data_IF_881561639666
#
_entry.id   IF_881561639666
#
_cell.length_a   1.000
_cell.length_b   1.000
_cell.length_c   1.000
_cell.angle_alpha   90.00
_cell.angle_beta   90.00
_cell.angle_gamma   90.00
#
_symmetry.space_group_name_H-M   'P 1'
#
loop_
_entity.id
_entity.type
_entity.pdbx_description
1 polymer ?
#
# COMPACT_ATOMS: atom_id res chain seq x y z
N UNK A 1 15.52 -8.63 -10.46
CA UNK A 1 16.89 -7.39 -9.26
C UNK A 1 16.85 -6.23 -10.11
N UNK A 2 15.39 -5.78 -10.54
CA UNK A 2 14.79 -4.70 -10.74
C UNK A 2 14.90 -3.37 -10.49
N UNK A 3 14.69 -3.25 -8.77
CA UNK A 3 14.50 -2.40 -8.54
C UNK A 3 15.85 -1.27 -7.93
N UNK A 4 15.19 0.19 -7.68
CA UNK A 4 16.37 1.40 -7.47
C UNK A 4 15.84 1.22 -6.55
N UNK A 5 17.61 1.50 -5.82
CA UNK A 5 18.01 1.48 -4.75
C UNK A 5 18.10 3.11 -4.31
N UNK A 6 18.16 3.81 -3.61
CA UNK A 6 17.93 5.29 -2.95
C UNK A 6 18.49 5.06 -1.55
N UNK A 7 19.40 5.64 -1.56
CA UNK A 7 21.10 5.83 -0.34
C UNK A 7 20.17 6.71 0.78
N UNK A 8 18.93 8.12 -0.01
CA UNK A 8 18.50 8.97 0.81
C UNK A 8 17.27 9.17 0.38
N UNK A 9 16.82 10.74 0.65
CA UNK A 9 15.27 11.42 0.34
C UNK A 9 16.12 12.18 0.68
N UNK A 10 14.88 13.10 -0.57
CA UNK A 10 15.52 14.62 -0.43
C UNK A 10 13.80 15.39 0.59
N UNK A 11 13.88 16.31 1.38
CA UNK A 11 13.00 16.69 1.68
C UNK A 11 12.78 18.23 1.66
N UNK A 12 11.96 18.95 1.22
CA UNK A 12 11.73 20.59 1.15
C UNK A 12 10.59 21.36 1.13
N UNK A 13 10.85 21.83 2.19
CA UNK A 13 9.85 22.94 3.01
C UNK A 13 10.34 24.83 2.63
N UNK A 14 9.33 25.02 2.16
CA UNK A 14 9.04 26.32 1.00
C UNK A 14 10.20 26.75 0.27
N UNK A 15 10.32 25.81 -0.74
CA UNK A 15 11.26 25.47 -1.91
C UNK A 15 13.06 25.78 -1.66
N UNK A 16 12.66 25.28 -0.25
CA UNK A 16 14.19 24.68 0.20
C UNK A 16 14.74 23.22 0.49
N UNK A 17 15.38 22.48 -0.26
CA UNK A 17 15.24 21.43 0.35
C UNK A 17 16.80 20.90 0.95
N UNK A 18 17.05 19.53 1.51
CA UNK A 18 18.04 19.25 2.44
C UNK A 18 17.88 17.69 2.21
N UNK A 19 18.75 17.48 2.29
CA UNK A 19 18.87 15.53 1.62
C UNK A 19 18.95 14.73 3.17
N UNK A 20 18.53 13.83 3.38
CA UNK A 20 18.36 13.09 4.33
C UNK A 20 19.23 11.48 4.06
N UNK A 21 20.52 11.71 4.27
CA UNK A 21 21.66 10.16 4.01
C UNK A 21 21.23 9.33 4.75
N UNK A 22 19.85 8.36 4.69
CA UNK A 22 20.10 6.78 5.27
C UNK A 22 20.91 6.27 5.42
N UNK A 23 21.84 5.85 4.24
CA UNK A 23 22.40 4.88 3.99
C UNK A 23 23.87 5.46 5.63
N UNK A 24 24.24 6.56 5.41
CA UNK A 24 25.16 7.19 6.03
C UNK A 24 24.63 7.04 7.65
N UNK A 25 23.40 7.40 8.00
CA UNK A 25 22.88 7.47 9.39
C UNK A 25 22.47 5.96 9.87
N UNK A 26 22.10 4.90 8.97
CA UNK A 26 21.66 3.42 9.21
C UNK A 26 22.17 2.66 8.28
N UNK A 27 23.47 2.60 8.22
CA UNK A 27 24.01 1.86 7.09
C UNK A 27 22.63 1.05 6.25
N UNK A 28 21.88 1.19 5.83
CA UNK A 28 20.93 0.97 5.37
C UNK A 28 20.16 1.87 4.27
N UNK A 29 19.65 1.12 2.80
CA UNK A 29 19.43 2.08 2.11
C UNK A 29 17.70 1.31 1.69
N UNK A 30 16.64 1.88 0.88
CA UNK A 30 15.48 1.01 0.49
C UNK A 30 15.27 1.38 -0.92
N UNK A 31 14.91 0.45 -1.09
CA UNK A 31 15.08 0.12 -2.86
C UNK A 31 13.13 0.35 -3.63
N UNK A 32 13.44 0.88 -4.44
CA UNK A 32 11.87 1.09 -4.85
C UNK A 32 11.96 0.12 -5.95
N UNK A 33 10.68 -0.21 -5.72
CA UNK A 33 10.18 -1.55 -6.95
C UNK A 33 8.67 -1.23 -7.35
N UNK A 34 8.77 -1.47 -8.13
CA UNK A 34 7.21 -1.45 -8.65
C UNK A 34 5.97 -2.52 -8.09
N UNK A 35 5.26 -2.42 -7.94
CA UNK A 35 3.83 -3.27 -7.20
C UNK A 35 3.65 -3.66 -8.29
N UNK A 36 3.62 -3.42 -9.97
CA UNK A 36 3.64 -4.28 -10.86
C UNK A 36 4.11 -5.59 -10.77
N UNK A 37 5.71 -5.11 -10.69
CA UNK A 37 7.15 -6.08 -11.13
C UNK A 37 7.18 -6.83 -9.82
N UNK A 38 6.80 -6.23 -8.30
CA UNK A 38 6.21 -7.37 -7.33
C UNK A 38 5.32 -8.55 -7.80
N UNK A 39 4.11 -8.29 -7.68
CA UNK A 39 3.37 -8.81 -8.06
C UNK A 39 3.83 -10.32 -9.27
N UNK A 40 3.88 -9.43 -10.70
CA UNK A 40 4.52 -10.52 -11.81
C UNK A 40 5.59 -11.40 -10.85
N UNK A 41 6.61 -11.26 -9.97
CA UNK A 41 7.22 -12.43 -9.49
C UNK A 41 6.42 -12.90 -8.42
N UNK A 42 5.99 -12.52 -7.95
CA UNK A 42 5.36 -13.76 -6.94
C UNK A 42 4.23 -14.73 -7.49
N UNK A 43 3.57 -14.13 -9.24
CA UNK A 43 3.15 -15.09 -9.38
C UNK A 43 3.83 -16.16 -10.60
N UNK A 44 5.11 -15.86 -11.30
CA UNK A 44 5.69 -16.31 -11.71
C UNK A 44 6.30 -17.71 -10.70
N UNK A 45 6.70 -17.49 -9.69
CA UNK A 45 7.28 -17.82 -8.57
C UNK A 45 5.96 -19.14 -7.76
N UNK A 46 4.84 -18.90 -7.83
CA UNK A 46 3.71 -19.47 -7.71
C UNK A 46 3.50 -20.45 -8.68
N UNK A 47 3.19 -20.37 -10.11
CA UNK A 47 3.59 -21.21 -11.21
C UNK A 47 4.51 -22.31 -10.99
N UNK A 48 6.03 -22.19 -10.38
CA UNK A 48 6.87 -22.05 -10.39
C UNK A 48 6.98 -23.33 -9.47
N UNK A 49 6.20 -23.32 -8.57
CA UNK A 49 5.46 -24.09 -7.25
C UNK A 49 4.47 -24.96 -7.31
N UNK A 50 4.28 -24.87 -8.47
CA UNK A 50 2.96 -25.58 -8.87
C UNK A 50 1.74 -25.30 -7.79
N UNK A 51 1.89 -24.02 -7.27
CA UNK A 51 0.49 -23.68 -6.57
C UNK A 51 -0.91 -23.22 -7.49
N UNK A 52 -1.88 -23.62 -6.71
CA UNK A 52 -2.85 -23.37 -7.51
C UNK A 52 -3.70 -21.80 -7.35
N UNK A 53 -3.52 -21.43 -8.35
CA UNK A 53 -4.27 -20.01 -8.92
C UNK A 53 -5.36 -19.69 -9.67
N UNK A 54 -6.92 -19.72 -9.31
CA UNK A 54 -8.13 -20.00 -9.99
C UNK A 54 -8.31 -18.12 -9.93
N UNK A 55 -7.80 -17.70 -11.17
CA UNK A 55 -8.86 -16.75 -11.42
C UNK A 55 -10.06 -17.07 -11.97
N UNK A 56 -10.24 -15.67 -12.54
CA UNK A 56 -12.15 -15.16 -12.18
C UNK A 56 -13.05 -15.88 -11.55
N UNK A 57 -12.60 -15.91 -10.35
CA UNK A 57 -13.41 -16.44 -9.03
C UNK A 57 -14.64 -14.99 -8.82
N UNK A 58 -16.04 -15.63 -9.02
CA UNK A 58 -16.93 -14.74 -8.51
C UNK A 58 -17.57 -14.90 -7.36
N UNK A 59 -18.53 -14.13 -6.92
CA UNK A 59 -19.29 -14.25 -6.09
C UNK A 59 -17.85 -15.12 -4.70
N UNK A 60 -17.24 -14.49 -4.49
CA UNK A 60 -16.09 -15.16 -2.97
C UNK A 60 -16.81 -15.34 -2.16
N UNK A 61 -17.20 -15.97 -0.64
CA UNK A 61 -17.85 -15.81 0.20
C UNK A 61 -16.93 -17.24 1.14
N UNK A 62 -16.35 -16.78 2.17
CA UNK A 62 -16.08 -17.81 3.27
C UNK A 62 -17.62 -17.78 4.43
N UNK A 63 -17.06 -19.05 4.77
CA UNK A 63 -18.14 -19.49 5.16
C UNK A 63 -17.50 -20.50 6.31
N UNK A 64 -18.61 -20.89 7.55
CA UNK A 64 -18.50 -21.80 8.45
C UNK A 64 -16.74 -21.66 9.39
N UNK A 65 -16.52 -20.17 9.10
CA UNK A 65 -15.01 -19.97 9.80
C UNK A 65 -14.98 -20.06 11.56
N UNK A 66 -16.17 -20.67 11.96
CA UNK A 66 -16.25 -20.56 13.46
C UNK A 66 -15.92 -22.00 14.00
N UNK A 67 -16.02 -23.30 12.67
CA UNK A 67 -16.02 -24.67 12.77
C UNK A 67 -14.29 -24.95 12.19
N UNK A 68 -14.34 -26.41 12.91
CA UNK A 68 -13.04 -27.11 12.22
C UNK A 68 -12.99 -27.02 11.14
N UNK A 69 -13.57 -26.73 9.55
CA UNK A 69 -13.54 -27.08 8.89
C UNK A 69 -14.14 -26.05 7.78
N UNK A 70 -13.89 -24.61 8.08
CA UNK A 70 -14.14 -23.75 7.33
C UNK A 70 -14.08 -24.20 5.66
N UNK A 71 -14.86 -23.03 4.68
CA UNK A 71 -14.85 -23.27 3.56
C UNK A 71 -15.30 -22.21 2.97
N UNK A 72 -14.14 -21.98 1.37
CA UNK A 72 -14.99 -20.85 0.48
C UNK A 72 -15.72 -21.42 -0.29
N UNK A 73 -16.88 -20.77 -0.94
CA UNK A 73 -17.39 -20.88 -2.23
C UNK A 73 -17.31 -19.85 -3.26
N UNK A 74 -17.28 -20.42 -3.86
CA UNK A 74 -17.35 -18.46 -5.35
C UNK A 74 -17.81 -19.95 -6.84
N UNK A 75 -18.21 -18.98 -7.68
CA UNK A 75 -18.33 -19.05 -9.33
C UNK A 75 -17.59 -18.79 -9.85
N UNK A 76 -17.04 -19.82 -11.17
CA UNK A 76 -16.61 -20.04 -11.86
C UNK A 76 -17.33 -20.33 -13.13
N UNK A 77 -17.17 -19.72 -14.57
CA UNK A 77 -18.24 -19.46 -15.25
C UNK A 77 -19.15 -20.52 -14.97
N UNK A 78 -20.35 -19.97 -14.32
CA UNK A 78 -21.80 -20.31 -13.96
C UNK A 78 -21.50 -21.17 -13.04
N UNK A 79 -20.65 -22.10 -12.71
CA UNK A 79 -20.63 -23.46 -11.78
C UNK A 79 -20.27 -22.83 -10.30
N UNK A 80 -20.80 -22.88 -9.61
CA UNK A 80 -20.71 -22.73 -8.04
C UNK A 80 -19.59 -23.96 -7.49
N UNK A 81 -18.73 -23.33 -6.69
CA UNK A 81 -17.45 -24.17 -6.51
C UNK A 81 -17.26 -24.15 -4.60
N UNK A 82 -17.16 -25.61 -3.72
CA UNK A 82 -16.72 -25.31 -2.53
C UNK A 82 -15.47 -25.69 -2.50
N UNK A 83 -14.28 -24.51 -1.87
CA UNK A 83 -12.89 -25.84 -1.50
C UNK A 83 -13.14 -25.42 0.19
N UNK A 84 -12.90 -27.18 0.59
CA UNK A 84 -12.57 -26.82 1.87
C UNK A 84 -11.02 -26.44 2.83
N UNK A 85 -11.30 -26.18 3.83
CA UNK A 85 -9.53 -25.75 4.36
C UNK A 85 -9.30 -25.60 5.56
N UNK A 86 -8.60 -25.83 6.44
CA UNK A 86 -8.22 -25.86 7.21
C UNK A 86 -8.31 -24.34 8.20
N UNK A 87 -8.17 -23.28 7.24
CA UNK A 87 -7.89 -21.71 7.59
C UNK A 87 -8.50 -20.96 6.06
N UNK A 88 -8.70 -19.77 6.56
CA UNK A 88 -8.92 -18.95 5.62
C UNK A 88 -7.87 -17.55 5.18
N UNK A 89 -7.38 -17.18 4.65
CA UNK A 89 -6.68 -15.88 4.64
C UNK A 89 -7.29 -14.88 3.92
N UNK A 90 -8.17 -13.68 4.36
CA UNK A 90 -8.58 -13.08 3.25
C UNK A 90 -7.48 -11.41 2.97
N UNK A 91 -6.61 -11.63 1.98
CA UNK A 91 -5.97 -10.80 1.33
C UNK A 91 -6.84 -9.82 0.48
N UNK A 92 -8.46 -9.53 0.64
CA UNK A 92 -9.17 -8.98 -0.62
C UNK A 92 -9.14 -8.10 -0.23
N UNK A 93 -8.03 -7.04 0.37
CA UNK A 93 -8.43 -5.44 -0.01
C UNK A 93 -9.18 -5.05 0.85
N UNK A 94 -9.40 -3.78 1.18
CA UNK A 94 -10.13 -2.86 1.74
C UNK A 94 -11.84 -2.95 1.39
N UNK A 95 -12.52 -2.97 0.37
CA UNK A 95 -13.39 -3.54 0.01
C UNK A 95 -13.66 -4.54 -0.26
N UNK A 96 -12.95 -6.08 0.32
CA UNK A 96 -13.33 -6.74 0.48
C UNK A 96 -14.13 -8.05 1.53
N UNK A 97 -14.86 -9.02 1.28
CA UNK A 97 -15.86 -9.27 1.78
C UNK A 97 -15.58 -10.12 3.31
N UNK A 98 -13.96 -10.42 3.22
CA UNK A 98 -13.55 -11.36 4.32
C UNK A 98 -13.62 -10.59 5.57
N UNK A 99 -13.27 -8.86 5.83
CA UNK A 99 -13.40 -8.65 7.09
C UNK A 99 -15.03 -8.62 7.60
N UNK A 100 -15.72 -8.61 6.40
CA UNK A 100 -17.36 -8.36 7.13
C UNK A 100 -18.10 -9.74 7.52
N UNK A 101 -17.66 -10.66 7.22
CA UNK A 101 -17.66 -12.29 7.89
C UNK A 101 -17.69 -12.51 9.46
N UNK A 102 -16.34 -11.17 10.16
CA UNK A 102 -15.96 -10.88 11.60
C UNK A 102 -17.73 -10.68 12.08
N UNK A 103 -17.90 -10.86 13.11
CA UNK A 103 -19.05 -10.66 13.95
C UNK A 103 -19.04 -9.57 13.98
N UNK A 104 -20.23 -8.65 14.10
CA UNK A 104 -20.01 -6.66 14.16
C UNK A 104 -19.74 -6.67 15.69
N UNK A 105 -20.49 -7.27 16.47
CA UNK A 105 -20.07 -7.16 18.09
C UNK A 105 -18.16 -8.01 18.59
N UNK A 106 -17.62 -8.18 17.63
CA UNK A 106 -16.06 -8.88 17.41
C UNK A 106 -15.39 -7.61 17.20
N UNK A 107 -15.13 -7.26 16.00
CA UNK A 107 -14.70 -6.45 14.90
C UNK A 107 -14.97 -4.56 15.60
N UNK A 108 -13.82 -3.92 15.68
CA UNK A 108 -13.56 -2.32 15.95
C UNK A 108 -13.45 -2.16 14.83
N UNK A 109 -13.04 -0.82 14.39
CA UNK A 109 -12.41 -0.16 13.53
C UNK A 109 -12.54 1.31 13.72
N UNK A 110 -11.46 1.69 13.10
CA UNK A 110 -11.07 2.82 13.76
C UNK A 110 -10.51 3.93 12.04
N UNK A 111 -11.25 4.57 12.11
CA UNK A 111 -10.66 5.22 10.36
C UNK A 111 -10.63 6.66 10.38
N UNK A 112 -9.45 7.54 9.62
CA UNK A 112 -9.92 8.55 9.60
C UNK A 112 -9.56 9.06 7.93
N UNK A 113 -10.15 9.54 7.69
CA UNK A 113 -10.42 10.21 6.16
C UNK A 113 -9.75 11.35 6.23
N UNK A 114 -8.89 11.99 5.16
CA UNK A 114 -7.97 13.01 4.87
C UNK A 114 -9.10 14.35 4.09
N UNK A 115 -8.73 15.65 4.71
CA UNK A 115 -9.45 16.21 3.73
C UNK A 115 -8.93 17.39 2.33
N UNK A 116 -8.12 15.84 1.50
CA UNK A 116 -7.78 16.11 0.64
C UNK A 116 -7.40 14.59 -0.05
N UNK A 117 -7.20 14.40 -1.70
CA UNK A 117 -6.37 13.78 -2.03
C UNK A 117 -5.00 13.71 -2.42
N UNK A 118 -4.66 12.59 -3.31
CA UNK A 118 -3.81 12.77 -4.42
C UNK A 118 -3.90 12.44 -5.72
N UNK A 119 -3.50 13.77 -6.33
CA UNK A 119 -3.37 14.00 -8.06
C UNK A 119 -2.05 12.95 -8.66
N UNK A 120 -2.00 12.03 -9.04
CA UNK A 120 -1.09 11.44 -9.31
C UNK A 120 -0.98 10.96 -11.05
N UNK A 121 0.23 11.43 -11.36
CA UNK A 121 0.52 11.24 -12.71
C UNK A 121 1.34 9.99 -13.34
N UNK A 122 1.16 9.22 -14.06
CA UNK A 122 2.34 8.60 -14.33
C UNK A 122 3.08 9.68 -16.16
N UNK A 123 4.41 9.25 -16.26
CA UNK A 123 4.80 9.63 -17.41
C UNK A 123 5.92 9.47 -17.98
N UNK A 124 6.17 9.22 -19.42
CA UNK A 124 7.44 8.36 -20.24
C UNK A 124 8.23 9.22 -19.81
N UNK A 125 8.84 10.00 -18.90
CA UNK A 125 10.01 11.01 -18.85
C UNK A 125 10.77 10.73 -17.71
N UNK A 126 12.07 10.80 -18.13
CA UNK A 126 13.34 10.43 -17.18
C UNK A 126 12.40 11.23 -15.32
N UNK A 127 13.18 11.03 -14.55
CA UNK A 127 12.67 11.44 -12.97
C UNK A 127 13.87 12.45 -12.62
N UNK A 128 13.50 13.02 -12.21
CA UNK A 128 13.87 14.32 -12.01
C UNK A 128 15.12 14.25 -11.03
N UNK A 129 15.07 13.24 -10.23
CA UNK A 129 16.36 12.80 -9.27
C UNK A 129 16.01 11.35 -8.94
N UNK A 130 17.03 10.77 -8.73
CA UNK A 130 17.55 9.65 -8.60
C UNK A 130 16.78 9.06 -7.07
N UNK A 131 16.61 9.78 -6.58
CA UNK A 131 15.67 9.70 -5.24
C UNK A 131 14.28 10.27 -4.86
N UNK A 132 14.05 10.10 -3.70
CA UNK A 132 12.23 10.23 -3.55
C UNK A 132 12.61 12.12 -3.17
N UNK A 133 11.42 13.41 -3.95
CA UNK A 133 11.78 13.94 -3.08
C UNK A 133 10.77 14.15 -2.72
N UNK A 134 9.88 14.80 -1.42
CA UNK A 134 9.07 15.27 -1.10
C UNK A 134 9.17 16.68 -0.39
N UNK A 135 8.13 17.79 -0.84
CA UNK A 135 8.15 18.92 -0.93
C UNK A 135 6.97 19.03 0.33
N UNK A 136 6.80 20.18 0.46
CA UNK A 136 5.63 20.94 1.66
C UNK A 136 5.96 22.36 0.75
N UNK A 137 4.77 22.64 0.40
CA UNK A 137 4.67 24.24 0.02
C UNK A 137 3.26 24.73 0.29
N UNK A 138 3.09 26.06 0.19
CA UNK A 138 1.92 26.58 0.61
C UNK A 138 0.84 26.66 -0.62
N UNK A 139 1.17 25.79 -1.68
CA UNK A 139 -0.22 25.39 -2.31
C UNK A 139 -0.66 24.01 -2.12
N UNK A 140 0.21 23.41 -1.13
CA UNK A 140 0.14 21.82 -0.60
C UNK A 140 1.06 20.71 -1.36
N UNK A 141 1.06 19.44 -0.59
CA UNK A 141 2.32 18.67 -0.66
C UNK A 141 2.17 18.05 -2.24
N UNK A 142 4.07 18.08 -2.85
CA UNK A 142 3.74 17.45 -4.11
C UNK A 142 5.25 15.89 -3.89
N UNK A 143 5.34 15.09 -4.52
CA UNK A 143 6.12 14.09 -4.47
C UNK A 143 6.51 13.59 -5.96
N UNK A 144 8.24 13.70 -6.02
CA UNK A 144 8.86 13.21 -6.84
C UNK A 144 9.22 12.00 -6.99
N UNK A 145 8.75 10.85 -7.71
CA UNK A 145 9.32 9.52 -7.61
C UNK A 145 9.31 8.87 -9.29
N UNK A 146 10.69 8.18 -8.74
CA UNK A 146 10.79 7.31 -9.97
C UNK A 146 10.06 5.79 -10.16
N UNK A 147 10.01 5.39 -11.68
CA UNK A 147 9.29 4.14 -11.64
C UNK A 147 10.50 3.26 -12.06
N UNK A 148 11.59 3.80 -13.30
CA UNK A 148 12.21 3.39 -13.87
C UNK A 148 13.46 4.25 -14.65
N UNK A 149 14.28 4.71 -15.78
CA UNK A 149 15.22 5.59 -16.14
C UNK A 149 14.57 6.47 -17.45
N UNK A 150 13.22 5.64 -17.22
CA UNK A 150 12.29 6.73 -18.63
C UNK A 150 11.05 6.42 -18.10
N UNK A 151 10.60 6.51 -16.82
CA UNK A 151 9.49 6.58 -16.15
C UNK A 151 9.45 7.01 -14.90
N UNK A 152 8.31 8.15 -14.55
CA UNK A 152 8.12 9.11 -13.29
C UNK A 152 6.51 9.57 -12.90
N UNK A 153 6.82 8.99 -11.54
CA UNK A 153 6.05 9.14 -11.17
C UNK A 153 5.72 10.28 -10.34
N UNK A 154 4.64 11.15 -10.13
CA UNK A 154 4.69 12.52 -9.64
C UNK A 154 3.13 12.98 -8.86
N UNK A 155 2.95 13.24 -7.74
CA UNK A 155 1.82 13.60 -7.18
C UNK A 155 1.54 14.69 -6.69
N UNK A 156 0.68 15.65 -6.51
CA UNK A 156 0.38 16.82 -5.90
C UNK A 156 -1.02 16.75 -5.03
N UNK A 157 -0.75 17.33 -3.59
CA UNK A 157 -2.12 17.54 -3.32
C UNK A 157 -3.01 18.55 -3.56
N UNK A 158 -5.08 17.97 -3.62
CA UNK A 158 -5.26 18.57 -4.53
C UNK A 158 -6.71 18.06 -3.35
N UNK A 159 -8.08 19.15 -3.74
CA UNK A 159 -9.09 18.90 -3.33
C UNK A 159 -9.71 17.29 -3.46
N UNK A 160 -10.60 17.01 -2.49
CA UNK A 160 -11.42 15.96 -2.98
C UNK A 160 -12.66 16.19 -3.97
N UNK A 161 -12.98 17.21 -4.10
CA UNK A 161 -14.04 17.76 -5.01
C UNK A 161 -13.83 17.45 -6.58
N UNK A 162 -12.14 18.15 -6.43
CA UNK A 162 -11.28 17.91 -7.86
C UNK A 162 -11.92 16.89 -8.84
N UNK A 163 -11.77 17.57 -10.21
CA UNK A 163 -12.00 16.05 -11.17
C UNK A 163 -10.87 16.28 -12.21
N UNK A 164 -10.02 15.00 -12.57
CA UNK A 164 -9.54 14.63 -13.59
C UNK A 164 -9.53 15.69 -14.80
N UNK A 165 -10.37 15.86 -15.14
CA UNK A 165 -11.08 16.77 -16.84
C UNK A 165 -10.24 18.27 -16.04
N UNK A 166 -10.43 18.46 -14.97
CA UNK A 166 -10.04 19.95 -14.10
C UNK A 166 -8.34 20.06 -13.93
N UNK A 167 -7.99 18.90 -14.83
CA UNK A 167 -6.26 18.81 -14.42
C UNK A 167 -5.68 18.14 -15.91
N UNK A 168 -5.70 19.21 -16.80
CA UNK A 168 -4.76 18.90 -18.37
C UNK A 168 -3.47 18.80 -17.78
N UNK A 169 -2.47 18.27 -18.27
CA UNK A 169 -1.15 18.26 -17.98
C UNK A 169 -0.34 19.31 -17.79
N UNK A 170 -0.45 20.24 -18.65
CA UNK A 170 0.01 21.47 -18.49
C UNK A 170 -0.08 21.78 -17.23
N UNK A 171 -1.52 22.49 -16.60
CA UNK A 171 -1.65 22.83 -15.29
C UNK A 171 -1.23 21.94 -14.04
N UNK A 172 -1.26 20.27 -14.26
CA UNK A 172 -0.63 19.75 -13.26
C UNK A 172 1.64 19.94 -13.12
N UNK A 173 1.75 20.07 -14.66
CA UNK A 173 3.12 20.42 -14.87
C UNK A 173 3.19 21.51 -13.75
N UNK A 174 2.78 22.83 -14.28
CA UNK A 174 3.08 23.65 -13.54
C UNK A 174 3.00 24.04 -11.83
N UNK A 175 1.95 23.30 -11.69
CA UNK A 175 1.69 23.26 -10.40
C UNK A 175 2.71 22.22 -9.81
N UNK A 176 3.09 21.33 -9.91
CA UNK A 176 4.39 20.47 -9.88
C UNK A 176 5.53 21.28 -9.70
N UNK A 177 5.97 21.83 -10.15
CA UNK A 177 7.06 22.96 -10.49
C UNK A 177 7.05 23.95 -9.51
N UNK A 178 6.19 24.60 -9.53
CA UNK A 178 6.02 25.26 -8.11
C UNK A 178 5.67 24.51 -7.10
N UNK A 179 5.50 23.84 -7.08
CA UNK A 179 5.54 23.01 -5.81
C UNK A 179 7.39 22.09 -5.15
N UNK A 180 7.93 21.97 -6.37
CA UNK A 180 9.01 21.30 -6.01
C UNK A 180 10.56 22.18 -5.68
N UNK A 181 11.30 22.04 -4.99
CA UNK A 181 12.37 22.92 -4.99
C UNK A 181 13.34 23.55 -6.48
N UNK A 182 13.28 24.69 -5.96
CA UNK A 182 13.76 25.11 -7.45
C UNK A 182 15.24 24.47 -8.39
N UNK A 183 15.85 24.10 -8.26
CA UNK A 183 16.87 22.85 -8.72
C UNK A 183 15.91 22.22 -9.95
N UNK A 184 14.69 21.37 -9.01
CA UNK A 184 14.23 19.97 -9.25
C UNK A 184 13.08 20.48 -10.16
N UNK A 185 12.76 21.96 -9.94
CA UNK A 185 11.80 22.87 -10.71
C UNK A 185 12.26 22.97 -12.16
N UNK A 186 13.64 23.22 -12.49
CA UNK A 186 14.37 24.12 -13.27
C UNK A 186 15.01 22.65 -14.56
N UNK A 187 15.17 21.29 -13.70
CA UNK A 187 15.37 20.47 -14.78
C UNK A 187 14.59 19.44 -14.74
N UNK A 188 13.71 19.66 -14.81
CA UNK A 188 12.31 18.18 -14.39
C UNK A 188 11.28 18.54 -16.06
N UNK A 189 11.76 17.22 -16.64
CA UNK A 189 11.70 17.04 -18.31
C UNK A 189 9.67 16.52 -18.16
N UNK A 190 9.42 17.42 -18.39
CA UNK A 190 7.18 17.34 -19.01
C UNK A 190 7.18 16.24 -20.44
N UNK A 191 5.63 15.71 -19.86
CA UNK A 191 5.43 14.96 -21.13
C UNK A 191 3.74 14.75 -20.71
N UNK A 192 3.52 13.40 -21.72
CA UNK A 192 1.98 13.38 -22.00
C UNK A 192 1.34 12.63 -20.82
N UNK A 193 0.89 12.71 -19.67
CA UNK A 193 0.42 11.00 -18.45
C UNK A 193 -0.24 10.02 -19.36
N UNK A 194 0.31 9.45 -19.04
CA UNK A 194 0.05 7.78 -19.09
C UNK A 194 -1.37 7.00 -18.38
N UNK A 195 -1.03 7.64 -17.21
CA UNK A 195 -2.21 7.64 -16.39
C UNK A 195 -2.03 8.55 -15.40
N UNK A 196 -3.68 8.72 -14.84
CA UNK A 196 -3.95 10.13 -14.25
C UNK A 196 -5.36 10.14 -13.21
N UNK A 197 -4.68 9.86 -11.86
CA UNK A 197 -5.68 9.47 -10.95
C UNK A 197 -5.80 10.57 -9.32
N UNK A 198 -7.09 10.61 -9.19
CA UNK A 198 -7.19 11.27 -7.90
C UNK A 198 -7.24 10.25 -6.67
N UNK A 199 -6.36 10.10 -5.73
CA UNK A 199 -7.12 9.35 -4.56
C UNK A 199 -6.99 9.81 -3.68
N UNK A 200 -8.38 9.42 -2.81
CA UNK A 200 -8.16 9.92 -1.14
C UNK A 200 -7.44 9.35 -0.83
N UNK A 201 -7.22 10.49 0.63
CA UNK A 201 -6.43 9.60 1.41
C UNK A 201 -6.78 9.02 2.77
N UNK A 202 -6.96 8.06 3.52
CA UNK A 202 -7.26 7.78 4.94
C UNK A 202 -6.35 6.87 5.43
N UNK A 203 -6.68 6.54 6.86
CA UNK A 203 -5.79 5.92 7.44
C UNK A 203 -7.15 4.89 8.32
N UNK A 204 -7.02 3.26 8.52
CA UNK A 204 -7.83 2.11 8.44
C UNK A 204 -7.22 1.11 8.98
N UNK A 205 -7.92 0.93 10.53
CA UNK A 205 -7.89 -0.34 11.21
C UNK A 205 -8.72 -0.92 11.46
N UNK A 206 -8.72 -2.45 11.62
CA UNK A 206 -9.81 -3.09 12.33
C UNK A 206 -9.15 -4.09 13.13
N UNK A 207 -9.55 -3.98 14.43
CA UNK A 207 -9.28 -5.06 15.38
C UNK A 207 -10.48 -6.17 16.13
N UNK A 208 -10.43 -7.02 15.99
CA UNK A 208 -8.69 -8.03 15.64
C UNK A 208 -9.11 -8.24 14.05
N UNK A 209 -7.63 -8.52 13.59
CA UNK A 209 -7.02 -8.56 12.34
C UNK A 209 -7.37 -10.68 12.38
N UNK A 210 -7.71 -11.25 13.33
CA UNK A 210 -8.29 -12.26 13.11
C UNK A 210 -9.25 -13.06 13.77
N UNK A 211 -10.01 -13.94 13.27
CA UNK A 211 -11.00 -14.64 13.94
C UNK A 211 -11.93 -15.97 13.85
N UNK A 212 -11.58 -16.67 15.11
CA UNK A 212 -11.53 -18.47 14.85
C UNK A 212 -10.38 -19.05 13.62
N UNK A 213 -11.08 -19.74 12.04
CA UNK A 213 -9.71 -19.83 11.61
C UNK A 213 -9.79 -18.52 10.17
N UNK A 214 -10.23 -16.92 10.12
CA UNK A 214 -9.89 -16.53 9.34
C UNK A 214 -8.68 -15.64 9.89
N UNK A 215 -8.04 -14.95 9.45
CA UNK A 215 -7.25 -14.11 9.04
C UNK A 215 -7.34 -12.89 8.37
N UNK A 216 -7.14 -11.42 8.26
CA UNK A 216 -7.30 -10.40 7.74
C UNK A 216 -5.36 -10.10 7.79
N UNK A 217 -5.63 -10.03 5.85
CA UNK A 217 -3.79 -8.91 5.61
C UNK A 217 -3.71 -8.30 4.46
N UNK A 218 -3.21 -7.24 5.06
CA UNK A 218 -2.64 -6.03 4.23
C UNK A 218 -4.13 -5.45 4.43
N UNK A 219 -4.77 -4.32 3.25
CA UNK A 219 -5.85 -3.55 2.71
C UNK A 219 -7.06 -4.50 3.67
N UNK A 220 -7.45 -5.20 4.06
CA UNK A 220 -8.24 -5.84 4.21
C UNK A 220 -8.32 -5.66 5.70
N UNK A 221 -6.86 -5.35 6.46
CA UNK A 221 -7.31 -5.32 7.60
C UNK A 221 -6.81 -3.40 7.99
N UNK A 222 -6.00 -2.86 7.39
CA UNK A 222 -5.64 -1.99 7.65
C UNK A 222 -4.95 -0.81 6.59
N UNK A 223 -5.29 0.56 6.46
CA UNK A 223 -4.76 1.19 5.11
C UNK A 223 -3.81 2.18 6.08
N UNK A 224 -2.51 2.49 5.39
CA UNK A 224 -2.24 3.81 5.73
C UNK A 224 -1.74 4.83 4.79
N UNK A 225 -1.77 6.22 5.06
CA UNK A 225 -1.71 7.27 4.14
C UNK A 225 -0.30 7.15 2.82
N UNK A 226 -0.19 7.15 2.26
CA UNK A 226 1.02 6.76 1.70
C UNK A 226 2.13 7.21 1.46
N UNK A 227 2.10 8.56 2.14
CA UNK A 227 3.33 9.54 2.83
C UNK A 227 4.35 9.01 2.98
N UNK A 228 4.08 7.89 3.88
CA UNK A 228 4.69 6.88 4.79
C UNK A 228 5.47 6.05 3.79
N UNK A 229 5.00 5.70 2.82
CA UNK A 229 5.06 4.45 1.80
C UNK A 229 5.11 2.29 2.86
N UNK A 230 4.48 2.77 3.75
CA UNK A 230 4.52 1.67 4.59
C UNK A 230 3.25 0.60 4.63
N UNK A 231 2.21 0.70 3.15
CA UNK A 231 1.54 -0.19 3.03
C UNK A 231 1.78 -1.66 2.69
N UNK A 232 2.52 -1.82 1.34
CA UNK A 232 3.24 -2.81 1.08
C UNK A 232 3.72 -3.95 2.30
N UNK A 233 4.75 -2.79 2.70
CA UNK A 233 5.73 -3.17 4.17
C UNK A 233 4.83 -4.00 5.22
N UNK A 234 3.41 -2.88 5.56
CA UNK A 234 2.85 -3.85 6.48
C UNK A 234 2.37 -5.34 5.97
N UNK A 235 1.57 -5.22 4.78
CA UNK A 235 1.34 -5.97 4.15
C UNK A 235 2.03 -7.36 4.32
N UNK A 236 3.26 -7.27 3.36
CA UNK A 236 4.27 -8.16 3.93
C UNK A 236 4.43 -8.77 5.02
N UNK A 237 4.75 -8.06 5.67
CA UNK A 237 4.79 -8.20 7.76
C UNK A 237 3.51 -9.00 7.89
N UNK A 238 2.87 -8.42 7.67
CA UNK A 238 1.49 -10.04 7.78
C UNK A 238 1.64 -10.87 7.64
N UNK A 239 2.02 -10.95 6.01
CA UNK A 239 2.20 -12.49 5.37
C UNK A 239 3.28 -13.04 6.24
N UNK A 240 4.17 -12.61 6.55
CA UNK A 240 5.75 -12.95 7.39
C UNK A 240 5.28 -13.42 8.52
N UNK A 241 4.46 -12.89 9.63
CA UNK A 241 4.30 -13.21 10.50
C UNK A 241 3.03 -14.26 10.28
N UNK A 242 1.92 -14.22 9.70
CA UNK A 242 0.93 -16.00 9.26
C UNK A 242 1.78 -16.89 8.38
N UNK A 243 2.70 -16.30 8.10
CA UNK A 243 3.42 -17.57 7.33
C UNK A 243 4.11 -18.47 8.38
N UNK A 244 4.72 -18.00 9.25
CA UNK A 244 5.94 -18.25 10.41
C UNK A 244 4.68 -19.25 11.57
N UNK A 245 3.38 -18.37 11.85
CA UNK A 245 2.64 -18.83 12.49
C UNK A 245 1.89 -20.31 11.74
N UNK A 246 2.12 -20.51 10.57
CA UNK A 246 1.31 -21.58 9.94
C UNK A 246 2.45 -22.76 9.90
N UNK A 247 3.90 -22.41 9.37
CA UNK A 247 4.85 -23.03 9.89
C UNK A 247 4.71 -23.70 11.11
N UNK A 248 4.94 -23.32 12.58
CA UNK A 248 4.53 -24.07 13.48
C UNK A 248 3.59 -24.68 14.21
N UNK A 249 2.18 -24.18 13.01
CA UNK A 249 1.26 -25.29 13.39
C UNK A 249 1.71 -26.31 12.52
N UNK A 250 1.69 -26.44 11.17
CA UNK A 250 1.66 -27.55 10.47
C UNK A 250 3.15 -28.58 10.79
N UNK A 251 4.00 -27.89 11.18
CA UNK A 251 5.55 -28.69 11.36
C UNK A 251 5.23 -29.30 12.96
N UNK A 252 4.49 -28.47 13.83
CA UNK A 252 5.23 -28.97 15.15
C UNK A 252 3.66 -28.99 16.07
N UNK A 253 2.56 -29.01 15.00
CA UNK A 253 1.19 -28.80 16.04
C UNK A 253 1.07 -28.00 17.39
N UNK A 254 1.66 -26.35 16.86
CA UNK A 254 1.74 -24.97 17.57
C UNK A 254 1.05 -24.00 16.89
N UNK A 255 -0.18 -24.31 18.34
CA UNK A 255 -1.54 -23.04 17.90
C UNK A 255 -1.07 -21.56 18.31
N UNK A 256 -0.27 -21.33 19.45
CA UNK A 256 0.09 -19.67 19.58
C UNK A 256 0.46 -19.03 19.39
N UNK A 257 0.98 -19.16 17.68
CA UNK A 257 1.52 -17.92 16.90
C UNK A 257 0.40 -17.49 16.20
N UNK A 258 -0.64 -18.34 15.83
CA UNK A 258 -2.17 -18.38 15.43
C UNK A 258 -2.81 -17.07 16.25
N UNK A 259 -2.89 -17.17 17.78
CA UNK A 259 -3.61 -16.67 18.43
C UNK A 259 -3.09 -15.60 18.87
N UNK A 260 -2.05 -15.24 18.92
CA UNK A 260 -1.30 -14.04 18.75
C UNK A 260 -1.34 -13.15 17.63
N UNK A 261 -1.33 -13.67 16.45
CA UNK A 261 -1.19 -13.36 14.82
C UNK A 261 -2.17 -11.78 15.34
N UNK A 262 -3.06 -11.54 15.67
CA UNK A 262 -3.04 -9.98 15.62
C UNK A 262 -2.65 -9.37 16.26
N UNK A 263 -2.07 -9.66 17.34
CA UNK A 263 -2.07 -8.53 18.42
C UNK A 263 -0.27 -8.30 18.19
N UNK A 264 0.40 -9.16 17.38
CA UNK A 264 1.42 -9.12 17.06
C UNK A 264 1.62 -8.20 15.77
N UNK A 265 0.56 -8.16 14.83
CA UNK A 265 0.30 -7.24 13.49
C UNK A 265 0.36 -6.10 14.07
N UNK A 266 -1.42 -5.79 15.16
CA UNK A 266 -1.22 -4.16 15.40
C UNK A 266 -0.41 -3.83 15.98
N UNK A 267 0.76 -4.45 17.01
CA UNK A 267 1.61 -3.63 17.19
C UNK A 267 2.73 -2.90 16.29
N UNK A 268 2.96 -3.60 14.96
CA UNK A 268 3.34 -2.98 13.51
C UNK A 268 2.36 -1.48 12.81
N UNK A 269 1.23 -2.12 13.46
CA UNK A 269 0.31 -1.65 11.97
C UNK A 269 -0.12 -0.34 12.30
N UNK A 270 -0.14 -0.25 14.04
CA UNK A 270 -0.29 1.28 14.76
C UNK A 270 1.00 1.90 14.86
N UNK A 271 2.32 1.25 14.87
CA UNK A 271 3.08 2.30 14.83
C UNK A 271 3.52 2.99 13.20
N UNK A 272 3.01 1.96 12.60
CA UNK A 272 3.10 2.76 11.17
C UNK A 272 2.29 3.81 10.43
N UNK A 273 0.33 3.73 11.37
CA UNK A 273 -0.30 4.42 11.40
C UNK A 273 0.34 5.86 11.91
N UNK A 274 0.75 5.70 12.91
CA UNK A 274 1.25 7.23 13.43
C UNK A 274 2.68 7.63 12.79
N UNK A 275 3.58 7.01 12.24
CA UNK A 275 4.54 7.54 11.51
C UNK A 275 3.74 8.34 10.25
N UNK A 276 3.20 7.45 9.07
CA UNK A 276 2.13 7.71 8.42
C UNK A 276 1.56 9.23 8.62
N UNK A 277 0.62 8.80 9.53
CA UNK A 277 -0.27 10.06 10.36
C UNK A 277 1.34 11.75 10.65
N UNK A 278 2.44 11.02 11.13
CA UNK A 278 2.98 12.04 11.22
C UNK A 278 3.47 12.49 10.32
N UNK A 279 4.05 12.03 8.63
CA UNK A 279 4.32 12.56 8.06
C UNK A 279 3.38 13.57 7.06
N UNK A 280 2.32 12.72 7.15
CA UNK A 280 0.87 13.60 6.45
C UNK A 280 0.65 14.89 6.71
N UNK A 281 0.81 14.57 7.88
CA UNK A 281 0.35 16.34 8.93
C UNK A 281 1.86 17.27 9.04
N UNK A 282 2.96 16.64 8.84
CA UNK A 282 4.21 17.66 8.27
C UNK A 282 4.54 18.18 6.73
N UNK A 283 3.89 17.02 6.02
CA UNK A 283 4.28 17.97 4.33
C UNK A 283 2.70 18.15 3.81
N UNK A 284 1.47 18.07 4.49
CA UNK A 284 0.43 18.33 3.50
C UNK A 284 -0.43 19.65 4.57
N UNK A 285 -0.75 20.27 3.34
CA UNK A 285 -1.99 21.68 4.18
C UNK A 285 -2.99 21.24 4.31
N UNK A 286 -3.79 21.17 5.79
CA UNK A 286 -4.73 20.92 6.17
C UNK A 286 -5.85 22.21 5.97
#
# INVERSE_FOLDING_TARGET
>A
KEGFKHNGIQLSFKNHGFRINLKKLTNKYVTVYGQTEVTKDLYEIIQKENGTIINNAEEVLPKEIDTEKPYVTFKKNGVQIKITCDFIVGCDGYHGISRSTIPKNIIRTHERVYPFGWLGILSETPPVSDELIYANHGSGFALASMRNQNLSRYYIQTSLNDKIEDWPDIKFWDELKKRLPTEAADTIMTGQSIEKSIAPLRSFVCEPMSWKKLFLVGDAAHIVPPTGAKGLNLAFSDVYYLYKAFEQYYKFDINNDLDIYSSKALSRVWKAIRFSWWMTTTFHKF
#
